data_IF_229250318131
#
_entry.id   IF_229250318131
#
_cell.length_a   1.000
_cell.length_b   1.000
_cell.length_c   1.000
_cell.angle_alpha   90.00
_cell.angle_beta   90.00
_cell.angle_gamma   90.00
#
_symmetry.space_group_name_H-M   'P 1'
#
loop_
_entity.id
_entity.type
_entity.pdbx_description
1 polymer ?
#
# COMPACT_ATOMS: atom_id res chain seq x y z
N UNK A 1 21.03 -17.72 -14.64
CA UNK A 1 20.16 -16.65 -13.75
C UNK A 1 19.69 -15.75 -14.25
N UNK A 2 18.74 -15.33 -14.89
CA UNK A 2 18.50 -14.01 -15.36
C UNK A 2 18.34 -13.26 -14.85
N UNK A 3 18.82 -12.02 -14.62
CA UNK A 3 19.24 -11.01 -13.51
C UNK A 3 18.02 -10.55 -13.99
N UNK A 4 16.57 -10.77 -14.01
CA UNK A 4 15.34 -9.71 -13.67
C UNK A 4 15.09 -9.12 -12.61
N UNK A 5 15.22 -7.67 -13.15
CA UNK A 5 14.48 -6.53 -12.33
C UNK A 5 13.22 -6.86 -11.73
N UNK A 6 12.70 -6.53 -10.31
CA UNK A 6 11.35 -6.59 -10.11
C UNK A 6 10.94 -5.72 -10.89
N UNK A 7 9.36 -5.99 -10.86
CA UNK A 7 8.77 -4.69 -11.60
C UNK A 7 7.73 -4.36 -9.60
N UNK A 8 7.98 -2.76 -9.49
CA UNK A 8 6.82 -2.58 -8.81
C UNK A 8 5.85 -1.88 -8.66
N UNK A 9 4.61 -2.46 -8.37
CA UNK A 9 3.59 -1.42 -7.47
C UNK A 9 3.83 -0.26 -7.20
N UNK A 10 4.09 1.16 -6.86
CA UNK A 10 3.93 1.89 -6.10
C UNK A 10 2.61 2.51 -5.78
N UNK A 11 2.47 2.98 -4.41
CA UNK A 11 1.58 3.71 -4.06
C UNK A 11 2.19 4.55 -2.85
N UNK A 12 1.71 5.93 -2.35
CA UNK A 12 1.91 7.16 -1.58
C UNK A 12 0.66 7.65 -1.32
N UNK A 13 0.68 8.19 0.22
CA UNK A 13 0.03 8.93 0.69
C UNK A 13 -1.88 8.83 0.17
N UNK A 14 -2.23 7.63 0.41
CA UNK A 14 -3.66 7.30 -0.03
C UNK A 14 -4.69 8.15 0.52
N UNK A 15 -4.62 8.36 1.77
CA UNK A 15 -5.07 8.93 2.89
C UNK A 15 -6.82 8.78 2.77
N UNK A 16 -6.80 7.01 3.01
CA UNK A 16 -8.21 6.05 2.42
C UNK A 16 -9.33 6.52 3.75
N UNK A 17 -8.85 7.06 4.89
CA UNK A 17 -9.72 7.33 5.80
C UNK A 17 -10.40 8.94 5.75
N UNK A 18 -10.34 9.70 4.26
CA UNK A 18 -10.41 10.56 3.57
C UNK A 18 -11.64 10.24 2.67
N UNK A 19 -11.58 9.02 1.97
CA UNK A 19 -12.43 8.77 0.90
C UNK A 19 -14.04 8.24 1.69
N UNK A 20 -14.88 8.38 1.15
CA UNK A 20 -16.76 8.46 1.41
C UNK A 20 -16.67 6.49 1.46
N UNK A 21 -16.04 6.00 1.35
CA UNK A 21 -16.08 4.37 1.57
C UNK A 21 -14.47 4.20 1.22
N UNK A 22 -13.35 3.70 2.76
CA UNK A 22 -12.41 3.81 2.80
C UNK A 22 -11.96 2.12 2.03
N UNK A 23 -12.64 1.20 2.81
CA UNK A 23 -13.06 -0.28 2.25
C UNK A 23 -13.15 -0.79 1.31
N UNK A 24 -13.23 -0.04 -0.05
CA UNK A 24 -13.75 0.06 -0.95
C UNK A 24 -12.50 0.30 -2.47
N UNK A 25 -11.61 1.04 -1.45
CA UNK A 25 -10.03 1.24 -2.38
C UNK A 25 -9.34 0.09 -2.60
N UNK A 26 -9.76 -0.16 -3.77
CA UNK A 26 -9.50 -2.02 -4.96
C UNK A 26 -9.19 -1.59 -6.22
N UNK A 27 -8.05 -0.68 -6.67
CA UNK A 27 -7.31 -0.13 -7.81
C UNK A 27 -7.03 -1.51 -8.45
N UNK A 28 -7.44 -1.48 -9.72
CA UNK A 28 -6.80 -2.59 -10.26
C UNK A 28 -5.35 -2.79 -10.72
N UNK A 29 -4.72 -3.42 -10.27
CA UNK A 29 -2.91 -3.33 -9.79
C UNK A 29 -2.37 -3.47 -11.68
N UNK A 30 -1.56 -3.35 -11.79
CA UNK A 30 -0.85 -3.32 -12.98
C UNK A 30 0.03 -4.99 -12.82
N UNK A 31 0.69 -5.73 -14.13
CA UNK A 31 1.23 -6.93 -13.62
C UNK A 31 2.70 -6.78 -12.66
N UNK A 32 2.79 -7.26 -11.53
CA UNK A 32 3.86 -6.46 -10.56
C UNK A 32 4.41 -7.59 -9.65
N UNK A 33 5.61 -7.47 -9.00
CA UNK A 33 6.18 -8.86 -8.39
C UNK A 33 6.42 -8.56 -6.77
N UNK A 34 6.36 -6.73 -6.48
CA UNK A 34 6.32 -6.19 -5.38
C UNK A 34 5.45 -5.19 -5.11
N UNK A 35 4.30 -5.12 -4.18
CA UNK A 35 3.92 -4.12 -4.23
C UNK A 35 4.88 -3.09 -2.68
N UNK A 36 4.91 -1.64 -2.98
CA UNK A 36 6.01 -0.70 -2.11
C UNK A 36 4.60 0.26 -2.54
N UNK A 37 4.93 0.80 -0.83
CA UNK A 37 4.41 1.92 -0.07
C UNK A 37 4.75 2.86 0.38
N UNK A 38 5.20 4.25 0.33
CA UNK A 38 5.80 5.31 0.25
C UNK A 38 5.28 6.23 1.63
N UNK A 39 4.31 5.46 2.22
CA UNK A 39 3.47 5.70 3.35
C UNK A 39 2.48 6.55 3.26
N UNK A 40 1.21 6.69 4.43
CA UNK A 40 0.72 8.21 4.09
C UNK A 40 -0.82 7.49 4.02
N UNK A 41 -1.03 6.05 4.56
CA UNK A 41 -2.13 5.17 4.02
C UNK A 41 -3.57 5.31 4.34
N UNK A 42 -3.00 5.15 6.11
CA UNK A 42 -4.34 5.76 6.62
C UNK A 42 -3.92 6.72 7.95
N UNK A 43 -4.42 7.60 8.40
CA UNK A 43 -3.86 8.77 9.67
C UNK A 43 -4.25 8.18 10.88
N UNK A 44 -2.89 7.81 11.73
CA UNK A 44 -2.97 7.44 13.32
C UNK A 44 -3.64 6.12 13.33
N UNK A 45 -3.95 5.19 12.18
CA UNK A 45 -3.76 3.84 12.52
C UNK A 45 -3.04 3.06 11.42
N UNK A 46 -1.84 3.08 11.46
CA UNK A 46 -1.02 2.23 10.53
C UNK A 46 -1.28 0.82 10.30
N UNK A 47 -2.01 0.11 11.35
CA UNK A 47 -1.94 -1.21 11.38
C UNK A 47 -3.45 -1.37 9.96
N UNK A 48 -4.31 -0.72 10.40
CA UNK A 48 -4.91 -0.25 9.39
C UNK A 48 -4.93 -0.35 8.01
N UNK A 49 -4.04 0.76 7.55
CA UNK A 49 -3.10 0.91 6.05
C UNK A 49 -2.57 -0.34 5.88
N UNK A 50 -1.68 -1.12 6.83
CA UNK A 50 -1.27 -2.04 6.50
C UNK A 50 -2.01 -3.41 5.89
N UNK A 51 -3.34 -3.62 6.85
CA UNK A 51 -4.62 -4.55 5.72
C UNK A 51 -4.92 -4.49 5.00
N UNK A 52 -5.34 -3.04 4.36
CA UNK A 52 -5.37 -2.81 2.72
C UNK A 52 -3.83 -3.00 2.10
N UNK A 53 -2.94 -2.80 2.45
CA UNK A 53 -1.99 -3.05 1.46
C UNK A 53 -1.82 -4.29 1.25
N UNK A 54 -2.21 -4.90 2.27
CA UNK A 54 -1.75 -6.52 2.22
C UNK A 54 -2.77 -7.29 1.47
N UNK A 55 -4.15 -6.80 1.18
CA UNK A 55 -5.23 -7.20 1.11
C UNK A 55 -5.15 -7.00 -0.92
N UNK A 56 -4.10 -6.22 -1.09
CA UNK A 56 -4.11 -5.45 -2.36
C UNK A 56 -3.24 -5.67 -3.06
N UNK A 57 -2.24 -6.44 -2.27
CA UNK A 57 -0.77 -7.24 -2.41
C UNK A 57 -1.30 -9.09 -2.71
N UNK A 58 -2.27 -9.52 -2.55
CA UNK A 58 -2.45 -10.88 -2.32
C UNK A 58 -1.83 -11.86 -1.87
N UNK A 59 -1.13 -12.44 -2.52
CA UNK A 59 0.30 -13.44 -2.60
C UNK A 59 1.59 -12.72 -2.26
N UNK A 60 1.77 -11.83 -3.07
CA UNK A 60 3.00 -10.94 -3.32
C UNK A 60 3.36 -10.19 -2.04
N UNK A 61 5.07 -9.55 -2.09
CA UNK A 61 5.55 -9.34 -0.96
C UNK A 61 4.97 -7.80 -0.79
N UNK A 62 5.03 -7.33 0.41
CA UNK A 62 4.78 -6.17 0.21
C UNK A 62 6.52 -5.22 1.14
N UNK A 63 6.32 -4.18 1.00
CA UNK A 63 7.90 -3.09 1.32
C UNK A 63 6.67 -1.71 1.36
N UNK A 64 6.88 -1.77 2.90
CA UNK A 64 5.88 -0.42 3.44
C UNK A 64 6.93 0.36 4.55
N UNK A 65 7.18 1.93 4.57
CA UNK A 65 7.45 3.03 5.36
C UNK A 65 6.62 3.69 5.97
N UNK A 66 6.33 3.43 7.40
CA UNK A 66 5.64 4.40 8.09
C UNK A 66 5.54 6.10 7.12
N UNK A 67 4.22 6.56 6.89
CA UNK A 67 4.70 8.13 6.45
C UNK A 67 4.67 9.05 8.02
N UNK A 68 4.33 10.49 7.38
CA UNK A 68 4.97 11.41 8.59
C UNK A 68 3.75 11.58 9.38
N UNK A 69 2.30 10.96 8.68
CA UNK A 69 0.74 11.39 9.66
C UNK A 69 0.92 10.87 10.59
N UNK A 70 1.22 10.36 11.52
CA UNK A 70 1.17 9.48 12.58
C UNK A 70 0.58 9.66 13.82
N UNK A 71 0.52 10.71 13.66
CA UNK A 71 -0.02 11.53 15.65
C UNK A 71 -1.96 12.17 15.67
N UNK A 72 -2.28 11.24 16.17
CA UNK A 72 -3.48 11.45 17.40
C UNK A 72 -4.65 12.05 16.80
#
# INVERSE_FOLDING_TARGET
>A
MTNTIARLWILSDLHLETLPHPDAFAPTPPDFDVLVCAGDVWRADPAHGFRVLRRLAGNKPVVCVLGNRVES
#
